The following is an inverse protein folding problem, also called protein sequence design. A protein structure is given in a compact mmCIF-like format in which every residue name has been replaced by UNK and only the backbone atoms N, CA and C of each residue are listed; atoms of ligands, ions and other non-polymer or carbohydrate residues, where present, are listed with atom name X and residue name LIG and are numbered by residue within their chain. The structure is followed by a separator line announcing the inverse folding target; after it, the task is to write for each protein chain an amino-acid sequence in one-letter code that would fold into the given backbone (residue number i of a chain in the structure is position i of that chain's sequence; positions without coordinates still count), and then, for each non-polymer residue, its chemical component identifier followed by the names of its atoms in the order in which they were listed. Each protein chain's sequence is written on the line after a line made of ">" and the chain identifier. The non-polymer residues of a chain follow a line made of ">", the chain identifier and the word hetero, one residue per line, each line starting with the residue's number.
data_IF_082429605590
#
_entry.id   IF_082429605590
#
_cell.length_a   1.000
_cell.length_b   1.000
_cell.length_c   1.000
_cell.angle_alpha   90.00
_cell.angle_beta   90.00
_cell.angle_gamma   90.00
#
_symmetry.space_group_name_H-M   'P 1'
#
loop_
_entity.id
_entity.type
_entity.pdbx_description
1 polymer ?
#
# COMPACT_ATOMS: atom_id res chain seq x y z
N UNK A 1 -18.32 11.95 13.48
CA UNK A 1 -16.87 11.60 13.12
C UNK A 1 -16.40 11.78 11.71
N UNK A 2 -16.67 10.79 10.87
CA UNK A 2 -15.88 10.90 9.76
C UNK A 2 -16.24 11.71 8.76
N UNK A 3 -18.10 12.23 8.93
CA UNK A 3 -18.50 13.73 7.68
C UNK A 3 -17.25 14.78 8.29
N UNK A 4 -17.01 15.10 9.29
CA UNK A 4 -16.60 16.02 10.14
C UNK A 4 -15.39 16.37 9.82
N UNK A 5 -14.37 14.31 10.05
CA UNK A 5 -12.96 14.85 9.21
C UNK A 5 -12.91 15.18 8.35
N UNK A 6 -14.01 14.58 7.06
CA UNK A 6 -13.23 15.01 5.39
C UNK A 6 -13.75 16.08 5.60
N UNK A 7 -14.97 17.12 5.72
CA UNK A 7 -14.88 18.38 5.99
C UNK A 7 -13.56 19.53 6.60
N UNK A 8 -13.07 19.07 7.26
CA UNK A 8 -12.03 19.79 7.90
C UNK A 8 -10.81 19.34 6.79
N UNK A 9 -11.03 18.33 6.42
CA UNK A 9 -10.00 18.31 5.71
C UNK A 9 -9.69 18.43 3.93
N UNK A 10 -11.33 18.75 3.33
CA UNK A 10 -12.10 19.51 2.06
C UNK A 10 -10.66 20.25 1.48
N UNK A 11 -9.76 21.30 2.12
CA UNK A 11 -9.61 22.06 1.71
C UNK A 11 -7.73 21.55 1.55
N UNK A 12 -7.51 20.45 1.84
CA UNK A 12 -6.45 19.92 1.01
C UNK A 12 -6.35 18.69 0.28
N UNK A 13 -7.99 18.44 -0.27
CA UNK A 13 -8.27 18.16 -1.06
C UNK A 13 -7.14 17.82 -2.44
N UNK A 14 -7.18 18.91 -2.78
CA UNK A 14 -6.11 18.76 -4.01
C UNK A 14 -4.79 18.31 -4.02
N UNK A 15 -4.64 17.71 -3.08
CA UNK A 15 -2.73 17.75 -2.76
C UNK A 15 -3.10 16.28 -2.04
N UNK A 16 -4.38 15.92 -1.34
CA UNK A 16 -4.86 14.28 -0.85
C UNK A 16 -4.65 13.36 -2.25
N UNK A 17 -3.68 12.62 -2.55
CA UNK A 17 -3.49 11.05 -2.92
C UNK A 17 -5.18 10.84 -2.73
N UNK A 18 -4.77 10.12 -2.09
CA UNK A 18 -5.98 9.26 -1.13
C UNK A 18 -6.19 8.95 0.37
N UNK A 19 -7.44 8.49 1.01
CA UNK A 19 -7.62 8.30 2.36
C UNK A 19 -7.52 6.45 1.97
N UNK A 20 -7.16 6.19 2.80
CA UNK A 20 -6.56 4.94 3.12
C UNK A 20 -7.69 4.00 4.62
N UNK A 21 -8.26 3.30 4.16
CA UNK A 21 -8.90 2.63 5.32
C UNK A 21 -7.91 1.09 5.44
N UNK A 22 -7.67 0.98 6.45
CA UNK A 22 -6.64 -0.09 6.88
C UNK A 22 -7.58 -0.73 8.05
N UNK A 23 -7.90 -2.00 7.63
CA UNK A 23 -9.04 -3.00 8.20
C UNK A 23 -8.52 -4.22 9.19
N UNK A 24 -8.57 -4.29 10.33
CA UNK A 24 -8.08 -5.46 11.16
C UNK A 24 -8.10 -6.87 10.01
N UNK A 25 -7.23 -7.83 10.48
CA UNK A 25 -7.42 -9.34 10.17
C UNK A 25 -8.82 -10.19 10.61
N UNK A 26 -9.55 -9.57 11.50
CA UNK A 26 -10.85 -9.70 11.89
C UNK A 26 -12.40 -9.55 11.48
N UNK A 27 -11.44 -8.69 10.50
CA UNK A 27 -12.44 -7.70 9.44
C UNK A 27 -12.58 -8.99 8.04
N UNK A 28 -14.15 -9.91 8.06
CA UNK A 28 -13.69 -10.43 6.99
C UNK A 28 -14.78 -10.80 5.88
N UNK A 29 -15.08 -11.78 4.84
CA UNK A 29 -16.69 -11.26 4.24
C UNK A 29 -17.60 -11.14 4.34
N UNK A 30 -18.28 -11.34 6.24
CA UNK A 30 -19.56 -11.41 6.59
C UNK A 30 -19.72 -9.95 6.95
N UNK A 31 -18.75 -8.95 7.27
CA UNK A 31 -19.05 -7.66 7.20
C UNK A 31 -18.75 -6.49 6.05
N UNK A 32 -18.55 -7.28 5.13
CA UNK A 32 -18.51 -6.48 3.18
C UNK A 32 -19.69 -5.85 3.40
N UNK A 33 -20.72 -6.08 3.45
CA UNK A 33 -22.24 -5.11 3.51
C UNK A 33 -22.28 -4.03 4.46
N UNK A 34 -21.35 -3.78 5.86
CA UNK A 34 -20.71 -2.51 6.69
C UNK A 34 -19.86 -1.85 6.00
N UNK A 35 -18.69 -2.26 5.03
CA UNK A 35 -18.02 -1.69 4.01
C UNK A 35 -18.71 -0.91 2.67
N UNK A 36 -19.79 -1.72 2.58
CA UNK A 36 -20.33 -1.26 1.05
C UNK A 36 -21.04 -0.04 1.92
N UNK A 37 -21.95 -0.01 2.78
CA UNK A 37 -22.55 1.17 3.26
C UNK A 37 -21.83 2.45 3.90
N UNK A 38 -20.53 1.94 3.94
CA UNK A 38 -19.20 3.26 4.70
C UNK A 38 -19.14 4.09 3.63
N UNK A 39 -18.72 2.67 2.66
CA UNK A 39 -17.98 3.51 1.80
C UNK A 39 -19.02 4.23 0.00
N UNK A 40 -19.88 3.88 0.66
CA UNK A 40 -21.56 4.60 -0.14
C UNK A 40 -21.69 6.07 0.34
N UNK A 41 -21.58 6.02 1.35
CA UNK A 41 -21.59 7.40 2.32
C UNK A 41 -20.31 8.21 2.22
N UNK A 42 -19.52 8.13 1.75
CA UNK A 42 -18.29 8.90 1.86
C UNK A 42 -18.29 10.15 0.72
N UNK A 43 -17.70 11.10 0.35
CA UNK A 43 -17.66 12.19 -0.52
C UNK A 43 -17.40 11.95 -1.64
N UNK A 44 -17.51 12.09 -2.58
CA UNK A 44 -17.05 11.62 -4.03
C UNK A 44 -15.79 12.28 -4.36
N UNK A 45 -15.56 13.96 -4.01
CA UNK A 45 -14.13 14.41 -4.17
C UNK A 45 -13.03 13.97 -3.43
N UNK A 46 -12.71 12.87 -2.85
CA UNK A 46 -11.98 12.13 -2.70
C UNK A 46 -11.24 10.84 -3.40
N UNK A 47 -10.13 10.06 -3.14
CA UNK A 47 -10.35 9.14 -3.77
C UNK A 47 -9.69 7.93 -2.51
N UNK A 48 -10.10 7.20 -2.36
CA UNK A 48 -10.00 6.18 -1.25
C UNK A 48 -9.40 4.82 -1.53
N UNK A 49 -8.96 4.28 -0.57
CA UNK A 49 -8.20 2.70 -0.79
C UNK A 49 -8.08 1.96 0.35
N UNK A 50 -8.68 0.63 0.41
CA UNK A 50 -9.04 -0.16 1.16
C UNK A 50 -7.81 -1.46 1.41
N UNK A 51 -7.08 -1.39 2.13
CA UNK A 51 -6.34 -2.60 2.83
C UNK A 51 -7.35 -3.70 3.56
N UNK A 52 -7.21 -4.73 3.20
CA UNK A 52 -7.68 -6.34 4.09
C UNK A 52 -6.61 -6.88 4.56
N UNK A 53 -7.08 -7.76 5.35
CA UNK A 53 -6.02 -8.12 6.31
C UNK A 53 -6.61 -10.22 6.31
N UNK A 54 -7.87 -9.88 6.11
CA UNK A 54 -8.37 -11.63 6.40
C UNK A 54 -8.20 -12.33 5.32
N UNK A 55 -7.34 -13.86 5.30
CA UNK A 55 -6.84 -14.58 4.68
C UNK A 55 -8.28 -14.79 3.40
N UNK A 56 -9.37 -15.20 4.14
CA UNK A 56 -10.25 -15.31 3.12
C UNK A 56 -10.52 -14.33 1.43
N UNK A 57 -10.09 -13.55 1.77
CA UNK A 57 -9.75 -12.29 0.58
C UNK A 57 -8.83 -12.13 -0.02
N UNK A 58 -7.60 -13.52 0.05
CA UNK A 58 -6.39 -13.69 -0.80
C UNK A 58 -6.72 -15.30 -1.42
N UNK A 59 -7.61 -15.98 -0.80
CA UNK A 59 -8.13 -17.31 -1.09
C UNK A 59 -8.54 -17.91 -2.83
N UNK A 60 -8.44 -16.90 -4.02
CA UNK A 60 -9.18 -16.57 -5.23
C UNK A 60 -10.67 -17.40 -5.33
N UNK A 61 -11.22 -17.51 -4.12
CA UNK A 61 -12.76 -17.81 -4.17
C UNK A 61 -13.31 -17.19 -4.19
N UNK A 62 -14.67 -16.68 -4.00
CA UNK A 62 -15.95 -15.89 -3.93
C UNK A 62 -15.71 -15.08 -3.00
N UNK A 63 -15.11 -15.37 -1.80
CA UNK A 63 -15.30 -13.61 -0.97
C UNK A 63 -14.09 -12.89 -1.50
N UNK A 64 -12.83 -13.34 -2.13
CA UNK A 64 -12.42 -12.43 -2.65
C UNK A 64 -12.94 -11.75 -4.00
N UNK A 65 -13.43 -12.21 -4.72
CA UNK A 65 -13.49 -12.36 -6.27
C UNK A 65 -15.14 -10.97 -5.50
N UNK A 66 -15.73 -11.05 -4.49
CA UNK A 66 -17.11 -10.61 -4.08
C UNK A 66 -16.04 -9.08 -3.51
N UNK A 67 -15.30 -9.32 -3.01
CA UNK A 67 -14.13 -7.74 -2.57
C UNK A 67 -13.86 -6.90 -3.71
N UNK A 68 -13.64 -7.70 -4.42
CA UNK A 68 -12.88 -6.91 -5.67
C UNK A 68 -13.43 -6.49 -6.64
N UNK A 69 -14.50 -7.09 -6.79
CA UNK A 69 -15.90 -6.62 -7.65
C UNK A 69 -16.74 -5.21 -7.00
N UNK A 70 -17.02 -5.45 -5.71
CA UNK A 70 -17.73 -4.43 -4.72
C UNK A 70 -16.64 -2.87 -4.73
N UNK A 71 -15.49 -3.18 -4.87
CA UNK A 71 -14.75 -1.99 -4.45
C UNK A 71 -14.48 -1.63 -6.10
N UNK A 72 -14.55 -2.15 -7.18
CA UNK A 72 -14.32 -1.95 -8.62
C UNK A 72 -15.89 -1.29 -9.06
N UNK A 73 -17.00 -1.09 -8.59
CA UNK A 73 -18.49 -0.84 -8.49
C UNK A 73 -18.12 0.64 -8.51
N UNK A 74 -17.42 0.93 -6.90
CA UNK A 74 -17.56 1.81 -6.09
C UNK A 74 -16.48 3.10 -6.92
N UNK A 75 -15.18 2.75 -7.50
CA UNK A 75 -14.40 3.24 -8.06
C UNK A 75 -12.86 3.25 -6.79
N UNK A 76 -13.19 2.38 -5.83
CA UNK A 76 -12.37 2.35 -4.76
C UNK A 76 -10.99 1.28 -4.97
N UNK A 77 -10.04 2.00 -4.71
CA UNK A 77 -8.64 1.03 -4.18
C UNK A 77 -8.49 -0.18 -3.82
N UNK A 78 -8.25 -1.52 -4.01
CA UNK A 78 -7.59 -1.92 -2.83
C UNK A 78 -5.79 -2.13 -3.07
N UNK A 79 -5.85 -1.97 -1.51
CA UNK A 79 -4.58 -1.74 -0.96
C UNK A 79 -3.94 -2.70 -1.13
N UNK A 80 -2.65 -2.77 -1.91
CA UNK A 80 -1.94 -3.98 -2.34
C UNK A 80 -0.68 -4.10 -1.37
N UNK A 81 -1.28 -5.28 -0.39
CA UNK A 81 0.22 -4.77 0.85
C UNK A 81 0.88 -5.92 0.10
N UNK A 82 2.32 -5.82 0.32
CA UNK A 82 3.31 -7.02 -0.32
C UNK A 82 4.50 -6.48 1.11
N UNK A 83 4.41 -7.69 1.90
CA UNK A 83 4.83 -8.13 3.22
C UNK A 83 6.08 -9.23 2.67
N UNK A 84 6.03 -9.80 1.55
CA UNK A 84 6.98 -11.09 0.70
C UNK A 84 8.27 -10.44 1.72
N UNK A 85 9.14 -9.35 1.68
CA UNK A 85 10.41 -8.83 2.34
C UNK A 85 10.28 -9.87 3.73
N UNK A 86 9.76 -9.13 4.63
CA UNK A 86 9.85 -9.02 5.79
C UNK A 86 9.85 -10.44 6.42
N UNK A 87 9.23 -11.10 5.81
CA UNK A 87 8.24 -12.60 6.10
C UNK A 87 9.95 -13.99 5.23
N UNK A 88 10.54 -13.11 4.47
CA UNK A 88 11.46 -13.88 3.87
C UNK A 88 12.87 -13.77 4.56
N UNK A 89 13.27 -12.44 5.33
CA UNK A 89 14.37 -12.25 5.95
C UNK A 89 14.47 -12.98 7.10
N UNK A 90 15.90 -12.75 8.00
CA UNK A 90 15.98 -14.20 9.36
C UNK A 90 15.62 -13.33 10.32
N UNK A 91 15.04 -13.67 11.36
CA UNK A 91 14.43 -13.11 12.34
C UNK A 91 15.46 -12.39 13.68
N UNK A 92 16.47 -12.41 13.47
CA UNK A 92 17.58 -11.89 13.85
C UNK A 92 17.48 -10.51 14.84
N UNK A 93 16.50 -9.54 14.55
CA UNK A 93 16.45 -8.53 15.78
C UNK A 93 14.97 -8.86 16.11
N UNK A 94 14.96 -8.12 17.32
CA UNK A 94 13.27 -8.10 17.83
C UNK A 94 12.17 -7.90 16.91
N UNK A 95 12.77 -5.74 16.07
CA UNK A 95 12.25 -5.36 14.90
C UNK A 95 11.63 -6.66 14.14
N UNK A 96 12.47 -6.93 13.53
CA UNK A 96 12.17 -8.06 12.28
C UNK A 96 11.05 -9.02 13.14
N UNK A 97 10.95 -9.91 14.11
CA UNK A 97 10.21 -10.45 15.06
C UNK A 97 8.42 -9.74 15.00
N UNK A 98 9.11 -8.69 15.18
CA UNK A 98 7.61 -7.74 15.84
C UNK A 98 6.79 -7.69 14.63
N UNK A 99 7.73 -7.44 13.29
CA UNK A 99 7.07 -7.22 11.97
C UNK A 99 6.51 -8.14 11.82
N UNK A 100 6.99 -9.44 11.59
CA UNK A 100 6.29 -10.62 11.32
C UNK A 100 5.55 -11.30 12.35
N UNK A 101 5.37 -10.78 13.39
CA UNK A 101 3.92 -10.89 13.94
C UNK A 101 2.69 -10.17 13.40
N UNK A 102 3.16 -9.14 13.64
CA UNK A 102 2.29 -7.97 13.19
C UNK A 102 1.75 -8.19 11.60
N UNK A 103 2.31 -8.38 10.82
CA UNK A 103 2.26 -8.41 9.48
C UNK A 103 1.40 -9.78 8.82
N UNK A 104 0.35 -9.78 8.56
CA UNK A 104 -0.16 -10.41 7.25
C UNK A 104 0.31 -11.49 6.34
N UNK A 105 0.71 -12.49 6.55
CA UNK A 105 1.71 -13.65 5.89
C UNK A 105 0.53 -13.42 4.00
N UNK A 106 0.46 -12.97 3.91
CA UNK A 106 -0.84 -13.08 3.01
C UNK A 106 -0.14 -12.85 1.35
N UNK A 107 -0.82 -13.59 0.44
CA UNK A 107 -0.40 -13.39 -1.10
C UNK A 107 -0.64 -12.14 -1.70
N UNK A 108 0.62 -11.59 -2.09
CA UNK A 108 0.49 -10.48 -2.94
C UNK A 108 -0.20 -10.58 -4.26
N UNK A 109 -1.56 -9.90 -4.55
CA UNK A 109 -2.33 -9.70 -5.26
C UNK A 109 -2.61 -8.31 -5.98
N UNK A 110 -1.17 -8.52 -7.44
CA UNK A 110 -1.56 -7.37 -7.83
C UNK A 110 -3.08 -7.10 -8.82
N UNK A 111 -4.18 -5.84 -8.16
CA UNK A 111 -5.36 -5.93 -8.45
C UNK A 111 -5.59 -4.58 -9.28
N UNK A 112 -6.16 -4.56 -10.04
CA UNK A 112 -6.86 -2.45 -10.14
C UNK A 112 -8.09 -3.14 -10.27
N UNK A 113 -8.72 -2.39 -9.32
CA UNK A 113 -9.99 -1.88 -8.77
C UNK A 113 -10.14 -0.89 -9.13
N UNK A 114 -9.73 0.76 -9.48
CA UNK A 114 -10.33 1.84 -9.58
C UNK A 114 -8.77 2.48 -10.33
N UNK A 115 -8.68 3.66 -10.40
CA UNK A 115 -7.22 4.58 -10.99
C UNK A 115 -6.66 4.79 -10.34
N UNK A 116 -6.42 4.60 -9.44
CA UNK A 116 -5.24 5.18 -8.14
C UNK A 116 -4.73 4.29 -7.48
N UNK A 117 -4.40 2.95 -8.18
CA UNK A 117 -3.08 1.78 -7.21
C UNK A 117 -2.58 2.31 -5.91
N UNK A 118 -2.56 1.51 -4.89
CA UNK A 118 -1.56 1.49 -4.27
C UNK A 118 -0.91 0.75 -3.73
N UNK A 119 -0.20 0.47 -3.35
CA UNK A 119 1.03 -0.21 -2.93
C UNK A 119 1.83 0.32 -2.31
N UNK A 120 1.73 -0.96 -0.98
CA UNK A 120 2.46 -0.75 0.40
C UNK A 120 3.26 -1.91 0.61
N UNK A 121 4.65 -1.39 -0.26
CA UNK A 121 5.98 -2.45 -0.20
C UNK A 121 6.48 -2.65 1.50
N UNK A 122 6.47 -3.47 1.78
CA UNK A 122 7.12 -3.91 3.67
C UNK A 122 8.74 -4.61 3.05
N UNK A 123 9.68 -3.73 3.41
CA UNK A 123 10.98 -4.30 2.88
C UNK A 123 11.31 -5.17 4.43
N UNK A 124 12.71 -5.92 4.04
CA UNK A 124 13.58 -6.23 5.12
C UNK A 124 14.85 -4.95 5.10
N UNK A 125 15.29 -5.59 6.29
CA UNK A 125 16.78 -5.05 6.27
C UNK A 125 18.04 -5.73 4.98
N UNK A 126 17.42 -6.14 4.47
CA UNK A 126 18.22 -7.15 3.19
C UNK A 126 17.94 -6.21 2.02
N UNK A 127 18.41 -5.13 1.68
CA UNK A 127 18.64 -4.49 0.53
C UNK A 127 18.59 -5.34 -1.10
N UNK A 128 19.47 -6.53 -0.78
CA UNK A 128 19.37 -7.05 -1.99
C UNK A 128 18.32 -7.76 -2.40
N UNK A 129 17.77 -8.20 -0.88
CA UNK A 129 16.24 -9.14 -1.59
C UNK A 129 15.27 -8.16 -2.02
N UNK A 130 15.78 -7.43 -0.97
CA UNK A 130 14.33 -6.21 -1.36
C UNK A 130 14.51 -5.67 -2.57
N UNK A 131 15.76 -5.43 -3.35
CA UNK A 131 15.82 -5.11 -4.77
C UNK A 131 15.10 -6.23 -5.84
N UNK A 132 15.77 -7.51 -5.07
CA UNK A 132 14.99 -8.56 -6.45
C UNK A 132 13.37 -8.82 -6.09
N UNK A 133 12.67 -8.64 -4.95
CA UNK A 133 11.39 -8.87 -4.95
C UNK A 133 10.44 -7.61 -5.28
N UNK A 134 11.26 -6.53 -5.39
CA UNK A 134 10.70 -6.01 -6.12
C UNK A 134 10.50 -5.64 -7.71
N UNK A 135 11.67 -6.25 -8.53
CA UNK A 135 11.66 -6.55 -9.70
C UNK A 135 10.14 -6.39 -10.70
N UNK A 136 9.63 -7.14 -9.57
CA UNK A 136 7.83 -7.58 -10.23
C UNK A 136 7.07 -6.30 -10.25
N UNK A 137 7.13 -5.18 -9.06
CA UNK A 137 6.83 -4.15 -9.16
C UNK A 137 7.05 -2.88 -10.11
N UNK A 138 8.33 -3.48 -10.83
CA UNK A 138 9.00 -2.01 -11.43
C UNK A 138 8.11 -2.48 -12.98
N UNK A 139 7.74 -3.68 -13.31
CA UNK A 139 7.45 -4.27 -14.46
C UNK A 139 5.72 -3.56 -14.14
N UNK A 140 5.11 -3.49 -13.50
CA UNK A 140 3.46 -3.29 -12.98
C UNK A 140 3.43 -1.77 -12.55
N UNK A 141 4.08 -1.14 -12.25
CA UNK A 141 4.08 0.58 -12.10
C UNK A 141 4.77 1.14 -13.49
N UNK A 142 5.73 0.48 -14.29
CA UNK A 142 5.77 1.11 -15.48
C UNK A 142 3.87 0.75 -16.25
N UNK A 143 3.75 -0.59 -16.56
CA UNK A 143 2.13 -1.34 -17.35
C UNK A 143 1.26 -0.04 -16.70
N UNK A 144 0.83 0.03 -15.13
CA UNK A 144 -0.55 0.89 -14.80
C UNK A 144 -0.03 2.21 -14.86
N UNK A 145 1.43 3.03 -14.92
CA UNK A 145 1.05 4.57 -14.91
C UNK A 145 0.74 5.34 -16.24
N UNK A 146 0.78 3.77 -17.78
CA UNK A 146 -0.08 3.86 -18.75
C UNK A 146 -1.97 4.61 -18.87
N UNK A 147 -1.81 4.19 -17.65
CA UNK A 147 -3.47 4.39 -17.98
C UNK A 147 -4.08 4.71 -16.27
N UNK A 148 -3.23 4.90 -15.37
CA UNK A 148 -3.39 5.37 -13.85
C UNK A 148 -2.48 5.81 -13.04
N UNK A 149 -2.62 6.14 -12.33
CA UNK A 149 -2.32 7.21 -11.26
C UNK A 149 -1.33 6.32 -9.89
N UNK A 150 -0.46 5.48 -9.89
CA UNK A 150 0.21 4.62 -8.85
C UNK A 150 0.50 5.36 -7.59
N UNK A 151 0.17 4.88 -6.30
CA UNK A 151 1.49 5.84 -5.14
C UNK A 151 1.82 4.36 -4.27
N UNK A 152 3.56 4.03 -4.83
CA UNK A 152 4.10 3.72 -3.83
C UNK A 152 4.58 3.71 -2.28
N UNK A 153 4.41 3.06 -1.60
CA UNK A 153 4.45 3.40 0.33
C UNK A 153 5.30 2.04 0.69
N UNK A 154 6.88 2.68 0.57
CA UNK A 154 7.88 1.84 1.20
C UNK A 154 7.96 2.17 2.48
N UNK A 155 8.26 1.29 3.11
CA UNK A 155 8.18 1.13 4.85
C UNK A 155 8.96 -0.30 5.35
N UNK A 156 9.69 -0.67 6.49
CA UNK A 156 10.39 -1.61 6.92
C UNK A 156 10.24 -1.59 8.70
N UNK A 157 10.31 -2.60 8.48
CA UNK A 157 10.45 -3.04 10.19
C UNK A 157 11.05 -2.12 11.08
N UNK A 158 12.06 -1.73 10.60
CA UNK A 158 12.79 -0.41 11.45
C UNK A 158 12.64 1.25 10.38
N UNK A 159 12.29 2.30 10.67
CA UNK A 159 11.56 3.40 9.69
C UNK A 159 13.19 3.92 9.71
N UNK A 160 14.66 3.60 10.35
CA UNK A 160 15.58 3.96 10.03
C UNK A 160 15.81 3.80 8.83
N UNK A 161 15.92 2.43 8.48
CA UNK A 161 15.96 1.88 7.21
C UNK A 161 15.11 2.54 5.90
N UNK A 162 14.15 3.22 5.71
CA UNK A 162 13.54 3.58 5.04
C UNK A 162 14.08 4.23 3.75
N UNK A 163 14.70 5.12 4.33
CA UNK A 163 15.78 6.34 3.22
C UNK A 163 16.58 5.02 2.57
N UNK A 164 17.13 4.04 3.10
CA UNK A 164 18.20 3.25 2.74
C UNK A 164 17.59 2.52 1.82
N UNK A 165 15.97 2.13 1.92
CA UNK A 165 15.15 1.59 0.92
C UNK A 165 14.93 1.96 -0.63
N UNK A 166 14.46 3.19 -0.26
CA UNK A 166 14.51 4.09 -1.12
C UNK A 166 15.81 4.44 -2.33
N UNK A 167 16.69 4.85 -1.42
CA UNK A 167 17.86 4.82 -2.01
C UNK A 167 18.22 3.68 -3.09
N UNK A 168 18.54 2.32 -2.20
CA UNK A 168 18.20 1.30 -3.17
C UNK A 168 17.52 0.87 -4.11
N UNK A 169 15.91 1.16 -4.11
CA UNK A 169 15.44 0.88 -5.34
C UNK A 169 15.01 2.44 -6.29
N UNK A 170 15.70 3.16 -5.93
CA UNK A 170 15.39 4.89 -6.46
C UNK A 170 15.78 4.57 -8.07
N UNK A 171 17.30 4.12 -8.32
CA UNK A 171 17.87 3.80 -9.66
C UNK A 171 17.09 2.95 -10.74
N UNK A 172 16.25 2.00 -10.26
CA UNK A 172 15.92 1.26 -10.60
C UNK A 172 14.67 1.91 -11.34
N UNK A 173 13.74 2.51 -10.39
CA UNK A 173 12.49 3.11 -10.93
C UNK A 173 12.90 3.97 -11.44
N UNK A 174 13.64 4.81 -11.29
CA UNK A 174 13.92 5.99 -12.48
C UNK A 174 14.14 5.40 -13.81
N UNK A 175 14.69 4.45 -13.80
CA UNK A 175 15.13 3.65 -15.23
C UNK A 175 13.67 3.02 -16.12
N UNK A 176 12.53 2.91 -15.19
CA UNK A 176 11.65 2.01 -15.28
C UNK A 176 10.47 3.48 -15.42
N UNK A 177 10.77 4.17 -14.93
CA UNK A 177 9.79 5.91 -14.64
C UNK A 177 10.84 6.89 -14.71
N UNK A 178 10.80 7.35 -15.57
CA UNK A 178 11.98 8.40 -16.08
C UNK A 178 11.02 9.84 -15.28
N UNK A 179 9.81 10.00 -15.52
CA UNK A 179 9.35 10.68 -14.94
C UNK A 179 9.50 11.34 -13.19
N UNK A 180 9.81 10.17 -12.71
CA UNK A 180 9.73 10.48 -11.30
C UNK A 180 10.63 11.32 -10.72
N UNK A 181 12.30 11.05 -11.42
CA UNK A 181 13.01 12.37 -11.35
C UNK A 181 13.55 11.68 -10.51
N UNK A 182 14.79 13.21 -10.30
CA UNK A 182 16.13 12.64 -9.64
C UNK A 182 15.75 12.08 -7.98
N UNK A 183 16.67 11.15 -7.45
CA UNK A 183 16.44 11.19 -5.84
C UNK A 183 15.96 12.13 -5.04
N UNK A 184 14.61 12.48 -4.28
CA UNK A 184 14.53 12.98 -3.07
C UNK A 184 15.71 13.46 -2.38
N UNK A 185 15.81 14.87 -2.09
CA UNK A 185 16.72 15.07 -0.80
C UNK A 185 16.10 14.85 0.50
N UNK A 186 16.19 13.37 1.13
CA UNK A 186 15.80 13.06 2.05
C UNK A 186 16.78 13.61 3.49
N UNK A 187 15.84 14.43 4.22
CA UNK A 187 16.02 15.59 5.11
C UNK A 187 16.76 14.75 6.23
N UNK A 188 18.24 14.85 6.19
CA UNK A 188 19.07 14.46 7.15
C UNK A 188 18.58 15.20 8.57
N UNK A 189 17.76 14.91 9.37
CA UNK A 189 17.60 16.12 10.78
C UNK A 189 18.60 15.67 11.60
N UNK A 190 19.96 16.55 11.77
CA UNK A 190 20.83 15.97 12.74
C UNK A 190 20.75 16.34 14.25
N UNK A 191 19.47 17.10 14.43
CA UNK A 191 18.84 17.40 16.01
C UNK A 191 17.59 17.34 15.86
N UNK A 192 16.93 16.74 17.11
CA UNK A 192 15.46 17.49 16.75
C UNK A 192 15.28 18.70 17.53
N UNK A 193 15.88 19.95 17.25
CA UNK A 193 15.56 21.21 17.05
C UNK A 193 16.45 21.89 15.84
#
# INVERSE_FOLDING_TARGET
>A
LVTEFLTRMSPLAPRIGQYWLQLPATFGPRELPALWHFLDSLPGEFNYGVEVRHPQFFAKGEEEQTLNRGLHQRGVNRVILDSRPVHAACPHSEAIRDAQRKKPKVPVHAVLTATNPLIRFIGSDDMTQNRELFQVWLQKLAQWHQTTTPYLFLHTPDIAQAPELVHTLWEDLRKTLPEIGAVPAIPQQSSLF
#
